data_IF_704945190958
#
_entry.id   IF_704945190958
#
_cell.length_a   1.000
_cell.length_b   1.000
_cell.length_c   1.000
_cell.angle_alpha   90.00
_cell.angle_beta   90.00
_cell.angle_gamma   90.00
#
_symmetry.space_group_name_H-M   'P 1'
#
loop_
_entity.id
_entity.type
_entity.pdbx_description
1 polymer ?
#
# COMPACT_ATOMS: atom_id res chain seq x y z
N UNK A 1 69.11 41.14 -4.08
CA UNK A 1 70.12 40.90 -3.71
C UNK A 1 69.54 39.13 -3.10
N UNK A 2 70.33 38.44 -3.37
CA UNK A 2 70.19 36.83 -3.88
C UNK A 2 71.37 36.60 -2.33
N UNK A 3 70.97 35.45 -1.50
CA UNK A 3 71.32 33.96 -2.12
C UNK A 3 70.32 33.27 -1.13
N UNK A 4 69.82 32.04 -2.27
CA UNK A 4 70.46 31.06 -2.74
C UNK A 4 71.23 29.98 -1.47
N UNK A 5 70.80 28.92 -1.22
CA UNK A 5 71.18 27.77 -0.56
C UNK A 5 70.37 26.09 -0.51
N UNK A 6 70.67 25.79 -2.14
CA UNK A 6 70.15 24.41 -2.39
C UNK A 6 70.66 23.41 -1.20
N UNK A 7 69.98 22.58 -0.82
CA UNK A 7 70.54 21.02 -0.80
C UNK A 7 69.39 19.51 -1.26
N UNK A 8 70.23 19.04 -1.66
CA UNK A 8 69.57 18.07 -2.78
C UNK A 8 70.71 16.66 -1.80
N UNK A 9 69.34 15.42 -1.81
CA UNK A 9 69.74 14.01 -1.36
C UNK A 9 68.34 13.35 -1.75
N UNK A 10 68.20 12.87 -2.48
CA UNK A 10 68.54 11.65 -3.74
C UNK A 10 68.77 10.16 -2.72
N UNK A 11 68.10 9.24 -3.28
CA UNK A 11 67.89 7.89 -3.37
C UNK A 11 67.00 7.09 -1.92
N UNK A 12 66.08 6.00 -2.57
CA UNK A 12 66.02 4.97 -3.31
C UNK A 12 64.95 4.71 -4.10
N UNK A 13 64.46 4.23 -5.24
CA UNK A 13 63.64 3.71 -5.86
C UNK A 13 63.57 1.77 -5.72
N UNK A 14 62.61 1.62 -4.86
CA UNK A 14 62.82 0.30 -4.81
C UNK A 14 61.27 -0.06 -5.76
N UNK A 15 61.86 -0.79 -6.66
CA UNK A 15 60.97 -1.25 -7.76
C UNK A 15 60.18 -2.83 -7.35
N UNK A 16 59.48 -3.04 -6.58
CA UNK A 16 58.89 -4.78 -6.66
C UNK A 16 58.03 -4.88 -7.56
N UNK A 17 58.15 -5.83 -8.74
CA UNK A 17 57.07 -6.30 -9.71
C UNK A 17 55.91 -7.19 -8.91
N UNK A 18 54.65 -7.37 -9.13
CA UNK A 18 53.92 -8.44 -9.13
C UNK A 18 52.91 -8.48 -7.78
N UNK A 19 51.94 -8.48 -7.59
CA UNK A 19 50.41 -8.76 -8.61
C UNK A 19 49.59 -7.13 -8.35
N UNK A 20 49.22 -7.14 -9.38
CA UNK A 20 47.85 -6.89 -9.84
C UNK A 20 46.80 -7.71 -9.89
N UNK A 21 46.46 -7.84 -9.07
CA UNK A 21 44.93 -8.81 -8.45
C UNK A 21 43.72 -7.32 -8.29
N UNK A 22 43.08 -7.78 -9.74
CA UNK A 22 41.99 -6.77 -9.58
C UNK A 22 41.52 -8.21 -8.45
N UNK A 23 40.08 -7.00 -7.56
CA UNK A 23 39.28 -7.36 -7.26
C UNK A 23 38.59 -8.62 -7.61
N UNK A 24 38.27 -9.72 -6.87
CA UNK A 24 37.20 -10.92 -7.80
C UNK A 24 35.97 -9.79 -7.56
N UNK A 25 35.45 -9.87 -9.23
CA UNK A 25 33.53 -9.39 -8.91
C UNK A 25 33.23 -10.02 -7.59
N UNK A 26 32.31 -9.10 -7.10
CA UNK A 26 31.34 -9.77 -5.27
C UNK A 26 30.46 -10.40 -6.45
N UNK A 27 30.64 -11.64 -6.61
CA UNK A 27 29.85 -12.72 -7.14
C UNK A 27 28.20 -12.47 -6.50
N UNK A 28 27.68 -11.68 -6.63
CA UNK A 28 25.95 -11.37 -5.71
C UNK A 28 25.99 -12.79 -5.29
N UNK A 29 26.04 -12.66 -4.24
CA UNK A 29 25.38 -14.05 -3.58
C UNK A 29 23.78 -14.79 -3.99
N UNK A 30 24.36 -14.93 -5.07
CA UNK A 30 22.89 -16.08 -5.50
C UNK A 30 21.75 -16.58 -4.08
N UNK A 31 20.71 -15.70 -4.15
CA UNK A 31 20.08 -16.25 -3.15
C UNK A 31 19.58 -17.10 -3.35
N UNK A 32 19.61 -18.56 -2.98
CA UNK A 32 19.16 -19.85 -3.07
C UNK A 32 17.73 -19.76 -2.79
N UNK A 33 17.56 -20.90 -3.44
CA UNK A 33 16.19 -21.05 -3.61
C UNK A 33 15.51 -21.03 -1.54
N UNK A 34 14.18 -19.65 -1.71
CA UNK A 34 14.07 -19.40 -0.63
C UNK A 34 13.46 -20.67 0.19
N UNK A 35 13.86 -20.92 1.14
CA UNK A 35 13.52 -22.02 2.48
C UNK A 35 11.58 -21.96 2.13
N UNK A 36 11.26 -22.89 2.24
CA UNK A 36 9.60 -23.21 2.09
C UNK A 36 8.77 -22.45 2.56
N UNK A 37 9.41 -22.20 4.10
CA UNK A 37 8.81 -20.96 5.16
C UNK A 37 9.41 -19.98 5.17
N UNK A 38 9.94 -19.05 4.31
CA UNK A 38 10.25 -18.06 4.48
C UNK A 38 9.68 -17.37 2.85
N UNK A 39 8.84 -15.63 3.58
CA UNK A 39 8.49 -14.95 2.42
C UNK A 39 9.17 -14.39 1.56
N UNK A 40 9.27 -14.73 0.16
CA UNK A 40 9.54 -13.95 -0.64
C UNK A 40 9.96 -12.27 -0.42
N UNK A 41 11.21 -12.10 -0.83
CA UNK A 41 11.64 -10.58 -0.81
C UNK A 41 10.68 -9.83 -1.34
N UNK A 42 10.37 -8.93 -0.15
CA UNK A 42 9.18 -7.63 -0.86
C UNK A 42 7.71 -8.12 -0.56
N UNK A 43 7.67 -9.52 0.31
CA UNK A 43 6.36 -10.29 0.43
C UNK A 43 5.98 -9.41 1.46
N UNK A 44 4.61 -8.99 1.69
CA UNK A 44 4.30 -8.85 3.18
C UNK A 44 3.29 -9.98 3.73
N UNK A 45 3.51 -10.12 5.11
CA UNK A 45 2.53 -10.96 5.49
C UNK A 45 1.54 -10.12 6.07
N UNK A 46 0.24 -11.45 5.95
CA UNK A 46 -1.13 -10.92 6.51
C UNK A 46 -1.22 -10.40 8.02
N UNK A 47 -1.36 -9.08 8.14
CA UNK A 47 -1.64 -8.73 9.65
C UNK A 47 -3.44 -9.48 10.07
N UNK A 48 -3.31 -8.48 11.06
CA UNK A 48 -5.19 -8.69 12.08
C UNK A 48 -5.98 -7.59 11.85
N UNK A 49 -5.40 -6.41 11.25
CA UNK A 49 -6.13 -5.43 11.08
C UNK A 49 -6.99 -5.47 9.69
N UNK A 50 -8.18 -4.90 9.37
CA UNK A 50 -8.80 -4.29 8.31
C UNK A 50 -9.56 -3.40 8.07
N UNK A 51 -10.14 -3.49 5.98
CA UNK A 51 -9.91 -2.50 5.48
C UNK A 51 -11.35 -2.98 5.03
N UNK A 52 -12.52 -2.93 5.54
CA UNK A 52 -14.15 -3.18 4.55
C UNK A 52 -13.53 -4.31 4.01
N UNK A 53 -13.14 -5.43 4.57
CA UNK A 53 -12.87 -6.98 4.41
C UNK A 53 -11.24 -7.16 3.66
N UNK A 54 -10.81 -5.97 3.48
CA UNK A 54 -9.04 -6.07 2.95
C UNK A 54 -8.26 -6.27 4.22
N UNK A 55 -7.59 -7.17 4.08
CA UNK A 55 -6.95 -8.10 5.15
C UNK A 55 -5.40 -6.76 5.14
N UNK A 56 -5.19 -6.14 5.77
CA UNK A 56 -3.88 -4.69 5.75
C UNK A 56 -2.47 -6.05 6.35
N UNK A 57 -1.27 -5.72 5.57
CA UNK A 57 -0.35 -5.81 5.53
C UNK A 57 0.20 -6.03 7.27
N UNK A 58 0.30 -7.01 7.76
CA UNK A 58 1.35 -6.59 9.41
C UNK A 58 2.16 -5.75 9.68
N UNK A 59 2.51 -5.37 9.05
CA UNK A 59 3.65 -4.20 9.50
C UNK A 59 2.75 -2.42 9.37
N UNK A 60 1.36 -2.86 8.61
CA UNK A 60 0.89 -1.45 8.64
C UNK A 60 0.08 -1.01 9.83
N UNK A 61 0.01 0.20 10.04
CA UNK A 61 -0.74 0.72 11.39
C UNK A 61 -2.18 1.36 10.92
N UNK A 62 -3.18 1.17 11.32
CA UNK A 62 -4.42 2.24 10.84
C UNK A 62 -4.52 3.14 11.73
N UNK A 63 -4.47 4.50 11.20
CA UNK A 63 -4.65 5.50 11.81
C UNK A 63 -5.85 6.02 12.14
N UNK A 64 -6.95 5.75 11.05
CA UNK A 64 -7.87 6.30 11.01
C UNK A 64 -9.15 5.58 10.50
N UNK A 65 -10.07 5.06 10.89
CA UNK A 65 -11.77 4.97 10.55
C UNK A 65 -12.47 5.63 10.08
N UNK A 66 -13.36 5.81 9.11
CA UNK A 66 -14.83 6.59 8.71
C UNK A 66 -15.54 5.58 8.28
N UNK A 67 -16.58 5.97 7.64
CA UNK A 67 -17.70 5.28 7.29
C UNK A 67 -17.10 4.37 6.28
N UNK A 68 -16.86 5.34 5.10
CA UNK A 68 -16.78 4.91 3.69
C UNK A 68 -14.59 4.90 3.26
N UNK A 69 -13.93 5.47 4.46
CA UNK A 69 -12.65 5.28 3.64
C UNK A 69 -11.40 4.72 5.33
N UNK A 70 -10.81 3.82 5.52
CA UNK A 70 -9.56 3.70 5.67
C UNK A 70 -8.04 3.94 5.70
N UNK A 71 -7.51 4.55 6.80
CA UNK A 71 -6.02 5.40 6.29
C UNK A 71 -5.19 4.30 7.52
N UNK A 72 -4.12 3.91 6.74
CA UNK A 72 -2.92 3.02 7.23
C UNK A 72 -1.64 3.61 6.94
N UNK A 73 -0.47 3.20 7.57
CA UNK A 73 0.99 3.68 7.07
C UNK A 73 1.42 2.24 7.90
N UNK A 74 2.83 2.92 7.25
CA UNK A 74 3.95 1.82 7.86
C UNK A 74 5.20 2.46 7.52
N UNK A 75 6.45 2.21 8.32
CA UNK A 75 7.73 2.92 8.47
C UNK A 75 8.44 2.09 7.37
N UNK A 76 8.09 1.01 7.01
CA UNK A 76 8.69 -0.39 6.87
C UNK A 76 8.97 -0.97 5.38
N UNK A 77 7.70 -0.93 4.67
CA UNK A 77 7.35 -1.47 3.81
C UNK A 77 7.67 -0.28 2.49
N UNK A 78 7.89 -0.85 1.33
CA UNK A 78 7.96 0.22 0.04
C UNK A 78 6.96 0.25 -0.62
N UNK A 79 6.08 1.47 -1.47
CA UNK A 79 5.09 1.64 -2.18
C UNK A 79 4.60 0.41 -2.65
N UNK A 80 5.73 0.03 -3.40
CA UNK A 80 5.64 -0.91 -4.42
C UNK A 80 5.12 -2.54 -4.13
N UNK A 81 5.75 -3.02 -2.54
CA UNK A 81 5.82 -3.78 -2.01
C UNK A 81 3.81 -3.93 -1.40
N UNK A 82 3.97 -2.98 -0.73
CA UNK A 82 2.65 -2.75 -0.75
C UNK A 82 1.14 -2.94 -1.77
N UNK A 83 1.67 -1.96 -2.69
CA UNK A 83 1.08 -2.33 -4.18
C UNK A 83 0.51 -3.87 -4.73
N UNK A 84 2.23 -4.56 -4.21
CA UNK A 84 1.69 -5.83 -4.74
C UNK A 84 0.73 -6.83 -4.36
N UNK A 85 1.23 -6.68 -2.83
CA UNK A 85 0.15 -7.44 -1.76
C UNK A 85 -1.37 -7.15 -2.03
N UNK A 86 -1.92 -5.94 -2.41
CA UNK A 86 -3.21 -5.31 -2.77
C UNK A 86 -3.28 -6.03 -4.33
N UNK A 87 -2.89 -6.27 -5.20
CA UNK A 87 -2.72 -6.93 -6.66
C UNK A 87 -2.75 -8.62 -6.57
N UNK A 88 -2.10 -9.06 -4.81
CA UNK A 88 -2.58 -10.46 -4.83
C UNK A 88 -3.62 -10.75 -4.34
N UNK A 89 -4.48 -9.68 -4.40
CA UNK A 89 -5.77 -10.22 -3.06
C UNK A 89 -7.26 -9.84 -4.08
N UNK A 90 -6.72 -8.80 -5.11
CA UNK A 90 -8.07 -8.05 -5.81
C UNK A 90 -8.46 -9.03 -7.15
N UNK A 91 -9.43 -9.36 -7.54
CA UNK A 91 -9.55 -9.85 -9.03
C UNK A 91 -10.32 -9.09 -10.08
N UNK A 92 -11.05 -8.21 -9.97
CA UNK A 92 -11.43 -7.22 -10.78
C UNK A 92 -11.21 -5.71 -10.53
N UNK A 93 -11.31 -5.03 -11.67
CA UNK A 93 -11.39 -3.43 -11.56
C UNK A 93 -9.81 -3.10 -12.39
N UNK A 94 -9.79 -1.85 -12.06
CA UNK A 94 -8.39 -0.89 -12.98
C UNK A 94 -7.44 -0.74 -12.16
N UNK A 95 -6.06 -0.40 -13.16
CA UNK A 95 -5.21 0.07 -12.16
C UNK A 95 -4.37 1.10 -12.37
N UNK A 96 -4.43 2.46 -11.74
CA UNK A 96 -3.90 3.34 -12.62
C UNK A 96 -2.42 3.54 -11.64
N UNK A 97 -1.20 3.26 -12.52
CA UNK A 97 -0.03 3.64 -11.84
C UNK A 97 0.61 5.16 -12.40
N UNK A 98 0.38 6.09 -11.56
CA UNK A 98 0.66 7.75 -11.62
C UNK A 98 2.45 7.82 -10.97
N UNK A 99 3.16 8.57 -10.76
CA UNK A 99 4.46 9.18 -10.43
C UNK A 99 3.77 9.08 -8.97
N UNK A 100 2.76 9.83 -8.32
CA UNK A 100 2.56 9.75 -7.19
C UNK A 100 2.62 8.92 -6.44
N UNK A 101 1.36 7.98 -6.85
CA UNK A 101 0.12 6.79 -6.37
C UNK A 101 0.54 5.84 -6.95
N UNK A 102 0.04 4.04 -6.61
CA UNK A 102 -1.00 3.55 -7.73
C UNK A 102 -2.24 3.67 -6.51
N UNK A 103 -2.92 3.38 -8.17
CA UNK A 103 -4.97 3.29 -7.24
C UNK A 103 -5.08 2.31 -7.98
N UNK A 104 -5.82 1.64 -7.11
CA UNK A 104 -7.06 -0.08 -7.74
C UNK A 104 -8.03 0.96 -7.49
N UNK A 105 -9.15 0.66 -8.81
CA UNK A 105 -10.58 1.53 -8.75
C UNK A 105 -11.58 0.76 -9.08
N UNK A 106 -12.54 0.62 -8.21
CA UNK A 106 -13.74 -0.33 -8.55
C UNK A 106 -13.01 -2.08 -8.07
N UNK A 107 -12.32 -2.34 -7.70
CA UNK A 107 -11.75 -3.57 -7.24
C UNK A 107 -12.64 -4.48 -6.33
N UNK A 108 -12.57 -5.56 -6.63
CA UNK A 108 -13.25 -6.44 -5.63
C UNK A 108 -12.42 -7.42 -4.77
N UNK A 109 -12.44 -8.35 -3.65
CA UNK A 109 -11.82 -8.57 -3.17
C UNK A 109 -11.58 -10.52 -3.34
N UNK A 110 -10.69 -10.94 -3.41
CA UNK A 110 -10.83 -12.80 -4.12
C UNK A 110 -11.83 -13.85 -2.86
N UNK A 111 -11.49 -12.61 -1.35
CA UNK A 111 -12.31 -13.58 -0.54
C UNK A 111 -14.16 -13.01 -0.16
N UNK A 112 -14.15 -11.97 -0.85
CA UNK A 112 -15.61 -10.86 -0.57
C UNK A 112 -15.55 -10.21 -2.03
N UNK A 113 -17.02 -10.70 -2.55
CA UNK A 113 -16.91 -9.92 -3.89
C UNK A 113 -17.78 -9.17 -4.22
N UNK A 114 -18.86 -8.56 -2.83
CA UNK A 114 -20.18 -8.14 -2.78
C UNK A 114 -19.93 -6.41 -2.75
N UNK A 115 -18.07 -6.53 -2.31
CA UNK A 115 -17.93 -4.72 -1.74
C UNK A 115 -17.24 -4.67 -2.95
N UNK A 116 -17.25 -3.00 -3.50
CA UNK A 116 -17.00 -2.52 -4.73
C UNK A 116 -15.52 -1.04 -3.47
N UNK A 117 -14.41 -1.80 -4.05
CA UNK A 117 -13.16 -0.77 -3.33
C UNK A 117 -12.51 -0.01 -4.01
N UNK A 118 -11.89 0.97 -3.61
CA UNK A 118 -11.34 2.22 -4.08
C UNK A 118 -9.08 2.16 -3.22
N UNK A 119 -8.45 1.35 -3.84
CA UNK A 119 -7.05 1.46 -3.00
C UNK A 119 -6.20 2.56 -3.71
N UNK A 120 -6.01 3.19 -2.86
CA UNK A 120 -4.84 4.17 -3.26
C UNK A 120 -3.48 3.60 -2.48
N UNK A 121 -2.09 3.66 -3.01
CA UNK A 121 -1.13 3.12 -2.03
C UNK A 121 -0.12 4.53 -2.66
N UNK A 122 0.46 5.16 -1.55
CA UNK A 122 1.40 6.85 -2.33
C UNK A 122 2.53 6.16 -0.85
N UNK A 123 3.66 6.85 -1.31
CA UNK A 123 5.07 7.32 -0.26
C UNK A 123 4.49 8.07 0.84
N UNK A 124 4.71 7.84 1.49
CA UNK A 124 4.41 8.82 3.15
C UNK A 124 5.57 10.22 2.67
N UNK A 125 4.99 11.13 3.77
CA UNK A 125 5.15 12.69 3.09
C UNK A 125 6.66 12.99 3.49
N UNK A 126 7.70 13.49 3.40
CA UNK A 126 9.39 13.77 4.06
C UNK A 126 9.20 14.08 4.88
N UNK A 127 10.06 13.58 6.07
CA UNK A 127 10.20 13.76 7.53
C UNK A 127 9.29 13.37 8.34
N UNK A 128 8.14 13.00 7.78
CA UNK A 128 6.97 12.11 8.77
C UNK A 128 7.45 10.80 9.58
N UNK A 129 8.38 10.14 9.03
CA UNK A 129 8.75 8.64 9.67
C UNK A 129 7.64 7.57 9.07
N UNK A 130 7.24 8.06 7.93
CA UNK A 130 6.26 7.23 7.14
C UNK A 130 6.58 6.82 5.66
N UNK A 131 6.79 5.79 5.76
CA UNK A 131 7.31 5.22 4.08
C UNK A 131 6.22 5.44 3.17
N UNK A 132 5.37 4.59 3.67
CA UNK A 132 4.24 4.43 2.89
C UNK A 132 2.46 4.23 3.52
N UNK A 133 2.05 4.99 2.31
CA UNK A 133 0.48 5.35 3.33
C UNK A 133 -0.54 4.65 2.01
N UNK A 134 -1.32 3.76 3.04
CA UNK A 134 -2.50 3.19 2.19
C UNK A 134 -3.96 3.82 2.29
N UNK A 135 -4.77 3.98 1.36
CA UNK A 135 -6.35 4.74 1.52
C UNK A 135 -7.27 3.49 1.10
N UNK A 136 -8.04 3.29 1.96
CA UNK A 136 -8.85 2.24 1.19
C UNK A 136 -10.32 2.66 1.68
N UNK A 137 -11.25 3.27 0.11
CA UNK A 137 -12.28 3.34 0.07
C UNK A 137 -13.40 2.30 -0.38
N UNK A 138 -14.85 2.36 0.70
CA UNK A 138 -15.88 1.50 -0.15
C UNK A 138 -16.84 2.20 -0.71
N UNK A 139 -16.82 1.77 -1.93
CA UNK A 139 -17.72 2.13 -2.81
C UNK A 139 -18.53 2.00 -3.17
N UNK A 140 -19.28 0.94 -2.44
CA UNK A 140 -20.12 -0.02 -2.71
C UNK A 140 -21.32 0.76 -2.94
N UNK A 141 -22.19 1.02 -3.67
CA UNK A 141 -23.67 1.62 -3.84
C UNK A 141 -24.32 1.48 -2.99
N UNK A 142 -24.44 2.59 -2.09
CA UNK A 142 -25.32 2.45 -1.09
C UNK A 142 -26.99 1.83 -1.92
N UNK A 143 -27.78 1.25 -0.96
CA UNK A 143 -29.38 0.93 -1.68
C UNK A 143 -29.85 2.56 -1.33
N UNK A 144 -30.29 2.14 -2.46
CA UNK A 144 -31.22 3.18 -3.13
C UNK A 144 -32.37 3.36 -1.62
N UNK A 145 -32.91 4.47 -0.61
CA UNK A 145 -33.60 4.91 0.18
C UNK A 145 -34.77 4.27 -0.65
N UNK A 146 -35.69 3.46 0.42
CA UNK A 146 -36.68 3.41 -0.94
C UNK A 146 -37.69 4.88 -0.80
N UNK A 147 -38.53 5.12 -1.96
CA UNK A 147 -39.15 5.89 -2.28
C UNK A 147 -39.87 6.32 -0.75
N UNK A 148 -40.17 8.46 -1.14
CA UNK A 148 -41.08 8.16 0.59
C UNK A 148 -42.36 7.94 0.40
N UNK A 149 -43.01 7.88 -1.07
CA UNK A 149 -44.38 6.94 -0.66
C UNK A 149 -44.10 5.36 -0.19
N UNK A 150 -43.49 5.19 -0.28
CA UNK A 150 -42.60 3.57 0.04
C UNK A 150 -42.39 3.71 1.65
N UNK A 151 -41.75 4.40 1.86
CA UNK A 151 -41.40 4.53 3.31
C UNK A 151 -42.49 4.82 4.06
N UNK A 152 -43.50 5.89 3.88
CA UNK A 152 -45.00 6.16 4.36
C UNK A 152 -46.03 4.90 4.51
N UNK A 153 -45.96 4.19 3.40
CA UNK A 153 -46.46 3.05 3.08
C UNK A 153 -46.15 1.92 4.24
N UNK A 154 -45.04 1.69 4.63
CA UNK A 154 -43.92 0.60 5.20
C UNK A 154 -44.41 1.00 6.77
N UNK A 155 -44.31 2.54 7.15
CA UNK A 155 -45.10 3.22 8.43
C UNK A 155 -46.54 2.91 8.47
N UNK A 156 -47.14 2.87 7.60
CA UNK A 156 -48.48 2.28 7.70
C UNK A 156 -49.12 3.84 7.92
N UNK A 157 -48.86 5.09 7.06
CA UNK A 157 -49.15 6.42 6.92
C UNK A 157 -49.38 6.17 5.12
N UNK A 158 -50.59 7.35 4.89
CA UNK A 158 -50.66 8.07 3.81
C UNK A 158 -49.77 8.95 3.43
N UNK A 159 -49.88 9.83 1.96
CA UNK A 159 -49.07 10.93 1.49
C UNK A 159 -49.38 12.12 2.30
N UNK A 160 -50.48 12.05 2.59
CA UNK A 160 -50.98 13.25 3.38
C UNK A 160 -50.73 13.10 4.91
N UNK A 161 -49.99 11.86 5.59
CA UNK A 161 -49.37 12.13 6.80
C UNK A 161 -50.66 11.16 7.92
N UNK A 162 -51.90 10.28 7.55
CA UNK A 162 -52.51 9.89 7.86
C UNK A 162 -52.54 8.65 8.46
N UNK A 163 -52.70 8.05 9.88
CA UNK A 163 -52.74 6.92 10.11
C UNK A 163 -53.45 6.01 8.87
N UNK A 164 -53.19 4.57 7.81
CA UNK A 164 -53.55 4.18 7.42
C UNK A 164 -54.21 3.13 8.02
N UNK A 165 -56.27 3.18 7.81
CA UNK A 165 -57.31 2.53 8.46
C UNK A 165 -56.88 0.83 8.58
N UNK A 166 -56.81 0.02 9.56
CA UNK A 166 -56.50 -1.08 9.68
C UNK A 166 -57.05 -1.86 9.25
N UNK A 167 -58.76 -1.79 8.46
CA UNK A 167 -59.34 -2.86 7.57
C UNK A 167 -58.85 -3.02 6.46
N UNK A 168 -58.13 -2.25 5.68
CA UNK A 168 -57.58 -2.20 4.65
C UNK A 168 -56.01 -2.65 4.40
N UNK A 169 -55.76 -3.99 5.44
CA UNK A 169 -54.15 -4.72 5.41
C UNK A 169 -54.24 -5.56 4.44
N UNK A 170 -54.12 -5.51 3.42
CA UNK A 170 -53.76 -6.98 2.23
C UNK A 170 -52.51 -7.55 2.28
#
# INVERSE_FOLDING_TARGET
MRPLATALLAAAVAALPACKRKPPPEVGADAGPPTPDQLAPGELAEGTESAFGLVLPRVMIVQTRKSDAVYAWTAYASPEDVSNYVRARITEGEVYVGTASTRYVGVRLRTKKDSKLSVEVRPGLPGSGTRTTIVVHDDTPKPLEPDVDKRLKAAGVTADGKMRDPKNRE
#
